data_IF_513503314429
#
_entry.id   IF_513503314429
#
_cell.length_a   1.000
_cell.length_b   1.000
_cell.length_c   1.000
_cell.angle_alpha   90.00
_cell.angle_beta   90.00
_cell.angle_gamma   90.00
#
_symmetry.space_group_name_H-M   'P 1'
#
loop_
_entity.id
_entity.type
_entity.pdbx_description
1 polymer ?
#
# COMPACT_ATOMS: atom_id res chain seq x y z
N UNK A 1 -5.15 1.77 26.44
CA UNK A 1 -6.19 1.61 27.00
C UNK A 1 -6.67 0.81 25.60
N UNK A 2 -7.56 -0.61 25.93
CA UNK A 2 -8.11 -1.06 24.92
C UNK A 2 -9.54 -0.67 25.68
N UNK A 3 -10.68 -0.02 24.84
CA UNK A 3 -11.83 0.43 25.01
C UNK A 3 -12.81 -0.80 24.76
N UNK A 4 -12.92 -1.88 24.82
CA UNK A 4 -13.49 -2.90 24.70
C UNK A 4 -14.61 -3.14 23.93
N UNK A 5 -14.50 -2.59 22.45
CA UNK A 5 -14.96 -2.28 21.55
C UNK A 5 -14.23 -3.37 20.08
N UNK A 6 -15.28 -4.56 20.32
CA UNK A 6 -14.66 -5.63 19.12
C UNK A 6 -15.39 -5.03 18.04
N UNK A 7 -13.94 -4.62 16.83
CA UNK A 7 -14.61 -4.61 15.56
C UNK A 7 -14.54 -5.04 14.90
N UNK A 8 -15.86 -6.11 13.89
CA UNK A 8 -15.58 -7.38 13.45
C UNK A 8 -15.49 -6.30 11.90
N UNK A 9 -13.79 -6.19 11.34
CA UNK A 9 -13.86 -5.99 10.09
C UNK A 9 -14.12 -6.64 8.69
N UNK A 10 -15.64 -6.29 8.35
CA UNK A 10 -15.69 -7.34 7.15
C UNK A 10 -15.02 -6.58 5.89
N UNK A 11 -15.08 -7.59 5.11
CA UNK A 11 -14.25 -7.10 3.59
C UNK A 11 -12.82 -7.31 3.83
N UNK A 12 -12.20 -8.10 4.63
CA UNK A 12 -10.62 -7.99 5.48
C UNK A 12 -10.06 -9.27 4.25
N UNK A 13 -9.31 -9.38 3.43
CA UNK A 13 -8.95 -10.80 2.90
C UNK A 13 -7.38 -10.98 3.46
N UNK A 14 -7.47 -12.11 4.58
CA UNK A 14 -5.89 -12.59 4.76
C UNK A 14 -5.13 -13.59 3.71
N UNK A 15 -4.19 -12.89 3.16
CA UNK A 15 -3.75 -13.29 1.75
C UNK A 15 -2.74 -14.20 2.88
N UNK A 16 -2.72 -15.71 2.74
CA UNK A 16 -1.95 -16.48 3.18
C UNK A 16 -0.55 -16.70 2.19
N UNK A 17 0.36 -16.82 2.94
CA UNK A 17 1.76 -16.89 2.16
C UNK A 17 2.51 -15.41 1.92
N UNK A 18 1.66 -14.47 1.78
CA UNK A 18 2.24 -13.17 1.61
C UNK A 18 3.54 -13.00 2.46
N UNK A 19 4.68 -13.85 1.86
CA UNK A 19 6.14 -13.22 2.60
C UNK A 19 7.05 -12.08 1.97
N UNK A 20 5.85 -11.08 1.30
CA UNK A 20 6.37 -10.06 0.72
C UNK A 20 6.52 -9.00 1.83
N UNK A 21 7.41 -7.78 1.43
CA UNK A 21 7.21 -6.70 2.25
C UNK A 21 5.87 -5.48 2.11
N UNK A 22 5.21 -5.53 3.13
CA UNK A 22 3.86 -4.86 3.27
C UNK A 22 4.27 -3.14 3.60
N UNK A 23 4.04 -2.56 2.68
CA UNK A 23 4.43 -0.77 3.27
C UNK A 23 3.37 -0.15 3.62
N UNK A 24 3.64 0.27 5.15
CA UNK A 24 2.20 0.65 5.35
C UNK A 24 2.19 2.39 5.24
N UNK A 25 1.28 2.86 4.65
CA UNK A 25 0.86 4.16 4.04
C UNK A 25 1.34 5.20 5.26
N UNK A 26 0.82 4.99 6.64
CA UNK A 26 1.35 5.89 7.22
C UNK A 26 2.96 5.98 7.66
N UNK A 27 3.46 5.12 7.17
CA UNK A 27 5.38 5.34 7.09
C UNK A 27 5.50 6.18 6.33
N UNK A 28 4.85 5.99 5.04
CA UNK A 28 5.35 6.61 3.88
C UNK A 28 5.00 8.25 3.90
N UNK A 29 3.50 8.80 4.93
CA UNK A 29 2.83 9.85 4.99
C UNK A 29 4.12 10.59 6.04
N UNK A 30 4.21 10.30 7.22
CA UNK A 30 5.21 10.06 8.00
C UNK A 30 7.10 10.48 7.69
N UNK A 31 6.81 9.76 6.54
CA UNK A 31 8.50 10.21 5.51
C UNK A 31 8.11 10.95 4.71
N UNK A 32 6.83 12.27 4.58
CA UNK A 32 6.84 13.33 3.73
C UNK A 32 6.38 12.60 2.16
N UNK A 33 6.09 11.35 1.94
CA UNK A 33 5.89 10.98 0.55
C UNK A 33 4.64 10.95 0.50
N UNK A 34 3.88 11.17 -0.56
CA UNK A 34 2.62 11.61 -1.37
C UNK A 34 1.84 10.10 -2.10
N UNK A 35 0.74 9.83 -1.92
CA UNK A 35 0.56 8.70 -3.09
C UNK A 35 -1.02 9.45 -3.36
N UNK A 36 -0.62 8.42 -4.56
CA UNK A 36 -2.05 8.68 -5.83
C UNK A 36 -2.35 7.71 -6.66
N UNK A 37 -3.76 7.03 -6.34
CA UNK A 37 -3.95 6.07 -6.80
C UNK A 37 -5.52 6.62 -7.95
N UNK A 38 -4.69 5.89 -9.35
CA UNK A 38 -5.61 6.02 -10.72
C UNK A 38 -6.64 4.68 -10.35
N UNK A 39 -7.93 4.77 -10.88
CA UNK A 39 -8.81 4.31 -10.79
C UNK A 39 -8.69 3.26 -12.42
N UNK A 40 -8.36 4.43 -13.47
CA UNK A 40 -8.64 3.44 -15.17
C UNK A 40 -7.65 3.48 -15.26
N UNK A 41 -5.99 3.77 -15.08
CA UNK A 41 -5.01 2.32 -15.74
C UNK A 41 -4.57 1.84 -14.07
N UNK A 42 -5.63 1.56 -13.07
CA UNK A 42 -5.29 0.71 -11.80
C UNK A 42 -4.12 1.03 -11.25
N UNK A 43 -3.39 2.04 -11.52
CA UNK A 43 -1.77 1.95 -10.49
C UNK A 43 -1.90 3.34 -9.36
N UNK A 44 -0.95 2.75 -8.66
CA UNK A 44 -0.44 3.66 -7.27
C UNK A 44 0.69 4.39 -7.99
N UNK A 45 1.03 5.38 -7.77
CA UNK A 45 2.11 6.72 -7.44
C UNK A 45 2.13 6.65 -6.13
N UNK A 46 4.15 6.52 -5.80
CA UNK A 46 4.30 7.21 -4.37
C UNK A 46 5.30 8.12 -5.25
N UNK A 47 5.29 9.44 -4.73
CA UNK A 47 5.80 10.66 -4.89
C UNK A 47 6.82 11.23 -3.65
N UNK A 48 7.80 12.12 -3.81
CA UNK A 48 9.01 12.64 -3.19
C UNK A 48 9.28 13.86 -3.58
N UNK A 49 9.09 14.69 -3.08
CA UNK A 49 8.49 16.25 -3.56
C UNK A 49 8.47 16.37 -5.21
N UNK A 50 7.16 16.05 -5.21
CA UNK A 50 6.78 15.53 -6.94
C UNK A 50 6.86 15.11 -7.72
N UNK A 51 8.18 14.13 -7.67
CA UNK A 51 8.69 13.26 -8.23
C UNK A 51 7.69 12.16 -8.37
N UNK A 52 7.70 10.91 -9.00
CA UNK A 52 7.07 10.04 -8.35
C UNK A 52 8.24 8.83 -9.09
N UNK A 53 8.41 8.26 -7.09
CA UNK A 53 9.38 7.30 -7.45
C UNK A 53 9.31 6.35 -7.25
N UNK A 54 8.18 5.57 -7.02
CA UNK A 54 7.28 3.85 -7.32
C UNK A 54 6.43 4.57 -8.17
N UNK A 55 5.82 2.96 -8.85
CA UNK A 55 4.54 3.01 -9.09
C UNK A 55 4.49 1.46 -8.67
N UNK A 56 2.49 1.30 -8.33
CA UNK A 56 2.48 0.18 -8.29
C UNK A 56 1.02 -0.41 -9.11
N UNK A 57 0.95 -1.56 -9.15
CA UNK A 57 0.04 -2.16 -10.15
C UNK A 57 -1.07 -2.88 -9.41
N UNK A 58 -2.28 -2.56 -9.20
CA UNK A 58 -3.50 -3.30 -8.89
C UNK A 58 -3.59 -4.72 -9.10
N UNK A 59 -3.44 -5.72 -8.01
CA UNK A 59 -3.70 -6.78 -8.36
C UNK A 59 -5.13 -7.37 -8.51
N UNK A 60 -5.03 -8.72 -8.96
CA UNK A 60 -6.68 -9.13 -8.86
C UNK A 60 -7.33 -9.05 -7.22
N UNK A 61 -6.47 -9.44 -6.60
CA UNK A 61 -6.65 -8.95 -4.80
C UNK A 61 -7.13 -8.20 -4.33
N UNK A 62 -6.89 -6.64 -5.14
CA UNK A 62 -7.15 -5.15 -4.62
C UNK A 62 -5.86 -4.91 -4.60
N UNK A 63 -5.03 -5.49 -3.91
CA UNK A 63 -3.56 -4.97 -3.72
C UNK A 63 -2.76 -4.36 -4.77
N UNK A 64 -2.07 -3.06 -4.59
CA UNK A 64 -1.11 -2.66 -5.27
C UNK A 64 0.53 -3.38 -4.98
N UNK A 65 0.58 -3.61 -5.89
CA UNK A 65 2.19 -4.58 -6.24
C UNK A 65 2.87 -3.37 -6.74
N UNK A 66 4.47 -3.15 -5.90
CA UNK A 66 5.22 -1.84 -6.79
C UNK A 66 5.90 -2.95 -7.11
N UNK A 67 6.05 -2.22 -8.46
CA UNK A 67 7.13 -2.66 -9.83
C UNK A 67 8.41 -2.21 -9.25
N UNK A 68 9.68 -2.79 -9.00
CA UNK A 68 11.07 -2.91 -8.58
C UNK A 68 11.24 -3.58 -7.80
N UNK A 69 12.55 -3.97 -7.87
CA UNK A 69 13.81 -4.94 -7.23
C UNK A 69 14.14 -4.20 -6.06
N UNK A 70 14.07 -4.77 -4.72
CA UNK A 70 15.25 -3.91 -3.58
C UNK A 70 16.44 -4.08 -4.02
N UNK A 71 17.16 -3.16 -3.92
CA UNK A 71 18.95 -3.39 -4.41
C UNK A 71 18.88 -4.13 -2.39
N UNK A 72 19.38 -5.37 -2.57
CA UNK A 72 19.77 -6.06 -1.47
C UNK A 72 21.02 -5.44 -0.64
#
# INVERSE_FOLDING_TARGET
MFDGVELMLRGVRHVPGLRRNLISLGVLDDGGMEFCCDRDTMTMKIMEDGVTVMIGERTASYLYKLQGSTIA
#
